data_IF_647098779305
#
_entry.id   IF_647098779305
#
_cell.length_a   1.000
_cell.length_b   1.000
_cell.length_c   1.000
_cell.angle_alpha   90.00
_cell.angle_beta   90.00
_cell.angle_gamma   90.00
#
_symmetry.space_group_name_H-M   'P 1'
#
loop_
_entity.id
_entity.type
_entity.pdbx_description
1 polymer ?
#
# COMPACT_ATOMS: atom_id res chain seq x y z
N UNK A 1 5.75 -1.74 14.13
CA UNK A 1 6.45 -0.76 13.81
C UNK A 1 7.35 0.00 14.31
N UNK A 2 7.60 -0.48 16.07
CA UNK A 2 8.45 -0.32 16.75
C UNK A 2 9.61 -1.42 16.56
N UNK A 3 9.49 -2.51 16.10
CA UNK A 3 10.84 -3.43 15.90
C UNK A 3 11.44 -2.85 14.58
N UNK A 4 10.93 -2.66 13.54
CA UNK A 4 11.19 -1.98 12.53
C UNK A 4 12.27 -0.54 12.48
N UNK A 5 11.53 -0.17 13.80
CA UNK A 5 12.12 1.52 13.66
C UNK A 5 11.62 2.38 12.59
N UNK A 6 10.06 1.77 12.37
CA UNK A 6 9.24 2.72 11.64
C UNK A 6 8.50 3.92 12.45
N UNK A 7 8.57 5.19 11.62
CA UNK A 7 7.64 6.34 12.03
C UNK A 7 6.05 5.64 12.58
N UNK A 8 5.70 5.44 13.82
CA UNK A 8 4.55 5.96 13.90
C UNK A 8 3.73 7.18 14.24
N UNK A 9 2.26 7.54 13.68
CA UNK A 9 2.05 8.84 13.80
C UNK A 9 1.00 8.86 14.77
N UNK A 10 1.11 9.50 16.12
CA UNK A 10 0.61 9.19 17.26
C UNK A 10 -0.25 10.33 17.42
N UNK A 11 0.47 11.60 17.10
CA UNK A 11 0.01 13.18 17.70
C UNK A 11 -1.49 13.56 16.44
N UNK A 12 -1.75 14.19 17.00
CA UNK A 12 -2.87 15.01 15.98
C UNK A 12 -3.80 13.92 15.66
N UNK A 13 -5.18 14.37 15.37
CA UNK A 13 -6.16 14.26 14.48
C UNK A 13 -6.04 13.68 12.99
N UNK A 14 -6.19 12.45 13.17
CA UNK A 14 -6.48 12.07 11.46
C UNK A 14 -4.68 12.27 10.88
N UNK A 15 -4.08 12.34 12.06
CA UNK A 15 -2.87 11.65 11.06
C UNK A 15 -2.65 10.49 11.19
N UNK A 16 -3.03 9.98 9.73
CA UNK A 16 -3.09 8.63 9.46
C UNK A 16 -1.88 7.61 8.90
N UNK A 17 -1.90 6.79 9.88
CA UNK A 17 -0.75 5.78 9.61
C UNK A 17 -1.12 4.81 8.41
N UNK A 18 -0.72 4.77 6.86
CA UNK A 18 -1.48 3.33 6.44
C UNK A 18 0.05 2.65 5.99
N UNK A 19 -0.72 1.18 6.37
CA UNK A 19 -0.15 0.29 6.70
C UNK A 19 0.03 -1.11 5.47
N UNK A 20 0.20 -1.73 4.27
CA UNK A 20 -0.08 -2.16 3.83
C UNK A 20 0.40 -4.08 4.08
N UNK A 21 -0.20 -4.73 4.55
CA UNK A 21 0.30 -6.20 4.93
C UNK A 21 0.20 -7.27 3.98
N UNK A 22 1.34 -7.13 3.39
CA UNK A 22 1.67 -8.70 2.49
C UNK A 22 1.87 -10.01 3.01
N UNK A 23 1.11 -10.55 2.55
CA UNK A 23 0.53 -12.22 2.66
C UNK A 23 1.57 -12.84 2.13
N UNK A 24 2.84 -13.21 3.71
CA UNK A 24 4.18 -13.94 3.85
C UNK A 24 4.09 -15.31 2.99
N UNK A 25 3.09 -15.80 2.87
CA UNK A 25 2.69 -17.77 2.46
C UNK A 25 2.84 -17.67 1.13
N UNK A 26 2.98 -16.78 0.07
CA UNK A 26 2.93 -16.60 -1.25
C UNK A 26 4.80 -16.19 -1.69
N UNK A 27 5.48 -16.03 -0.77
CA UNK A 27 6.85 -15.93 -1.10
C UNK A 27 6.99 -14.72 -2.33
N UNK A 28 7.76 -15.07 -3.00
CA UNK A 28 7.99 -14.55 -4.15
C UNK A 28 7.61 -14.49 -5.62
N UNK A 29 6.29 -15.13 -5.53
CA UNK A 29 5.31 -15.37 -6.38
C UNK A 29 4.26 -14.33 -6.82
N UNK A 30 4.46 -14.24 -8.23
CA UNK A 30 2.81 -13.59 -8.73
C UNK A 30 1.31 -14.40 -8.76
N UNK A 31 0.43 -14.05 -7.39
CA UNK A 31 -0.40 -14.50 -6.87
C UNK A 31 -1.81 -14.09 -7.77
N UNK A 32 -1.60 -12.86 -8.19
CA UNK A 32 -3.10 -12.42 -8.75
C UNK A 32 -3.80 -12.72 -8.08
N UNK A 33 -3.86 -12.26 -6.81
CA UNK A 33 -5.03 -12.40 -6.02
C UNK A 33 -5.11 -10.99 -4.74
N UNK A 34 -6.61 -10.59 -4.68
CA UNK A 34 -6.83 -9.47 -3.21
C UNK A 34 -6.38 -10.48 -2.10
N UNK A 35 -5.12 -10.81 -1.62
CA UNK A 35 -4.81 -11.72 -0.62
C UNK A 35 -4.23 -11.27 0.70
N UNK A 36 -3.76 -9.74 0.18
CA UNK A 36 -3.45 -8.35 1.73
C UNK A 36 -4.16 -7.78 1.80
N UNK A 37 -3.70 -7.02 3.14
CA UNK A 37 -4.70 -6.08 3.50
C UNK A 37 -3.95 -4.70 3.35
N UNK A 38 -4.59 -3.83 3.62
CA UNK A 38 -4.45 -2.34 3.70
C UNK A 38 -4.81 -1.63 5.29
N UNK A 39 -4.12 -1.57 6.49
CA UNK A 39 -4.93 -1.14 7.86
C UNK A 39 -4.68 0.42 7.87
N UNK A 40 -5.51 1.23 7.80
CA UNK A 40 -5.90 2.34 8.76
C UNK A 40 -5.77 2.94 9.96
N UNK A 41 -4.49 3.26 10.80
CA UNK A 41 -4.69 3.77 12.09
C UNK A 41 -4.63 5.37 12.32
N UNK A 42 -5.32 5.87 12.75
CA UNK A 42 -5.16 7.30 13.41
C UNK A 42 -6.39 7.53 14.60
N UNK A 43 -6.12 8.67 15.24
CA UNK A 43 -6.84 9.22 16.48
C UNK A 43 -7.90 9.88 16.11
N UNK A 44 -8.97 10.15 16.75
CA UNK A 44 -10.49 10.93 16.63
C UNK A 44 -10.32 11.31 18.05
N UNK A 45 -10.82 12.16 18.55
CA UNK A 45 -11.26 12.41 19.82
C UNK A 45 -10.22 12.05 20.88
N UNK A 46 -9.10 12.01 20.89
CA UNK A 46 -8.08 11.07 21.39
C UNK A 46 -8.08 9.17 21.40
N UNK A 47 -9.10 8.82 20.30
CA UNK A 47 -9.38 7.43 20.61
C UNK A 47 -8.63 6.92 19.29
N UNK A 48 -8.50 6.16 19.72
CA UNK A 48 -7.51 5.26 18.26
C UNK A 48 -8.50 4.65 17.31
N UNK A 49 -8.71 4.89 16.02
CA UNK A 49 -9.56 4.21 14.67
C UNK A 49 -8.96 3.46 14.27
N UNK A 50 -9.09 1.95 13.80
CA UNK A 50 -8.32 0.86 12.78
C UNK A 50 -9.97 0.71 11.86
N UNK A 51 -9.18 0.91 10.58
CA UNK A 51 -9.46 0.30 9.50
C UNK A 51 -9.11 -0.87 8.41
N UNK A 52 -9.52 -1.90 8.42
CA UNK A 52 -9.19 -2.69 7.55
C UNK A 52 -9.92 -3.10 6.29
N UNK A 53 -8.42 -3.43 5.13
CA UNK A 53 -9.67 -3.43 3.78
C UNK A 53 -8.69 -4.41 3.01
N UNK A 54 -9.42 -4.97 2.06
CA UNK A 54 -9.08 -6.10 1.05
C UNK A 54 -8.16 -5.01 -0.03
N UNK A 55 -6.60 -6.39 -0.05
CA UNK A 55 -6.09 -4.90 -1.41
C UNK A 55 -5.02 -6.36 -1.74
N UNK A 56 -4.54 -6.17 -2.95
CA UNK A 56 -3.26 -6.59 -3.43
C UNK A 56 -2.19 -5.37 -3.41
N UNK A 57 -1.06 -5.85 -3.03
CA UNK A 57 0.27 -5.53 -2.69
C UNK A 57 1.21 -6.00 -3.76
N UNK A 58 0.56 -7.09 -4.92
CA UNK A 58 1.41 -7.59 -5.98
C UNK A 58 0.71 -6.95 -7.02
N UNK A 59 1.51 -7.33 -8.08
CA UNK A 59 1.19 -7.11 -9.51
C UNK A 59 0.20 -8.61 -9.97
N UNK A 60 -0.70 -8.49 -10.98
CA UNK A 60 -1.25 -9.55 -11.55
C UNK A 60 -1.04 -9.87 -12.72
N UNK A 61 0.03 -9.27 -13.36
CA UNK A 61 0.69 -9.76 -14.92
C UNK A 61 2.11 -8.52 -14.79
N UNK A 62 2.14 -7.76 -14.36
CA UNK A 62 3.28 -6.65 -14.33
C UNK A 62 5.15 -6.89 -13.75
N UNK A 63 5.72 -6.34 -13.80
CA UNK A 63 6.94 -6.17 -13.26
C UNK A 63 7.68 -5.74 -11.84
N UNK A 64 6.94 -5.45 -11.46
CA UNK A 64 7.60 -4.75 -10.58
C UNK A 64 6.32 -4.70 -9.25
N UNK A 65 7.39 -5.01 -7.77
CA UNK A 65 6.92 -5.59 -6.66
C UNK A 65 7.01 -4.88 -5.54
N UNK A 66 6.89 -3.94 -4.86
CA UNK A 66 7.12 -3.06 -4.05
C UNK A 66 7.55 -3.95 -2.64
N UNK A 67 9.12 -3.40 -2.44
CA UNK A 67 10.21 -3.34 -1.60
C UNK A 67 9.65 -3.59 -0.16
N UNK A 68 9.52 -4.06 0.72
CA UNK A 68 8.71 -4.48 2.24
C UNK A 68 9.52 -3.12 2.99
N UNK A 69 9.31 -1.89 3.26
CA UNK A 69 9.69 -0.71 3.57
C UNK A 69 8.64 0.33 4.09
N UNK A 70 9.35 1.02 5.11
CA UNK A 70 8.62 2.71 5.32
C UNK A 70 9.23 3.78 4.06
N UNK A 71 8.02 4.23 3.41
CA UNK A 71 8.18 5.09 2.14
C UNK A 71 7.61 6.52 2.78
N UNK A 72 8.25 7.10 3.26
CA UNK A 72 8.06 8.42 4.29
C UNK A 72 7.80 9.47 2.82
N UNK A 73 6.65 10.36 3.05
CA UNK A 73 5.98 11.30 2.07
C UNK A 73 6.07 11.12 0.96
N UNK A 74 5.78 9.65 0.46
CA UNK A 74 6.40 8.87 -0.99
C UNK A 74 4.59 9.10 -2.28
N UNK A 75 3.76 9.51 -1.09
CA UNK A 75 2.44 9.48 -1.60
C UNK A 75 1.80 10.95 -1.57
N UNK A 76 0.85 11.01 -3.00
CA UNK A 76 -0.15 12.28 -2.77
C UNK A 76 -1.41 12.79 -3.32
N UNK A 77 -2.36 12.78 -2.86
CA UNK A 77 -3.43 12.33 -3.62
C UNK A 77 -3.03 13.54 -4.67
N UNK A 78 -3.87 12.63 -6.06
CA UNK A 78 -3.70 13.10 -7.03
C UNK A 78 -4.26 12.38 -8.24
N UNK A 79 -4.50 12.66 -9.60
CA UNK A 79 -5.18 12.04 -10.77
C UNK A 79 -4.33 10.76 -10.93
N UNK A 80 -5.02 9.53 -10.89
CA UNK A 80 -4.78 8.23 -11.68
C UNK A 80 -4.61 8.29 -12.89
N UNK A 81 -3.71 7.75 -13.46
CA UNK A 81 -3.73 8.34 -15.29
C UNK A 81 -4.69 9.05 -15.35
N UNK A 82 -4.60 10.20 -14.84
CA UNK A 82 -5.54 11.41 -15.26
C UNK A 82 -7.11 11.74 -15.29
N UNK A 83 -8.03 9.84 -14.86
CA UNK A 83 -9.05 9.84 -14.23
C UNK A 83 -9.96 10.18 -13.24
N UNK A 84 -9.09 9.70 -11.99
CA UNK A 84 -9.59 9.94 -11.02
C UNK A 84 -8.27 10.31 -10.19
N UNK A 85 -8.78 10.30 -8.77
CA UNK A 85 -8.10 10.82 -7.56
C UNK A 85 -7.74 9.58 -6.78
N UNK A 86 -6.58 9.25 -6.32
CA UNK A 86 -5.85 8.32 -5.57
C UNK A 86 -4.89 9.13 -5.32
N UNK A 87 -4.14 8.10 -4.26
CA UNK A 87 -2.68 8.24 -3.49
C UNK A 87 -1.83 8.25 -4.55
N UNK A 88 -1.05 9.13 -5.34
CA UNK A 88 -0.12 8.70 -6.54
C UNK A 88 1.13 8.60 -5.91
N UNK A 89 2.09 8.27 -6.12
CA UNK A 89 3.38 7.88 -5.97
C UNK A 89 4.16 9.01 -6.43
N UNK A 90 5.03 9.53 -5.71
CA UNK A 90 5.52 11.06 -5.66
C UNK A 90 7.10 11.22 -5.45
N UNK A 91 7.28 10.62 -4.83
CA UNK A 91 8.70 10.30 -3.89
C UNK A 91 9.16 8.95 -4.48
N UNK A 92 10.71 8.25 -4.21
CA UNK A 92 11.37 7.24 -4.47
C UNK A 92 10.36 6.14 -3.70
N UNK A 93 10.39 4.94 -4.14
CA UNK A 93 10.01 3.99 -3.97
C UNK A 93 11.02 2.62 -4.13
N UNK A 94 11.65 1.80 -3.22
CA UNK A 94 12.01 0.71 -3.89
C UNK A 94 11.21 -0.49 -4.37
N UNK A 95 11.54 -1.41 -5.42
CA UNK A 95 10.91 -2.31 -6.33
C UNK A 95 11.78 -4.07 -6.52
N UNK A 96 11.14 -4.88 -6.69
CA UNK A 96 11.74 -5.94 -7.27
C UNK A 96 11.18 -5.85 -8.46
N UNK A 97 12.39 -6.79 -9.19
CA UNK A 97 11.52 -7.00 -10.72
C UNK A 97 11.72 -8.41 -11.46
N UNK A 98 10.21 -8.87 -11.96
CA UNK A 98 10.42 -9.98 -12.82
C UNK A 98 11.21 -9.59 -13.93
N UNK A 99 11.97 -9.93 -14.47
CA UNK A 99 13.34 -10.16 -15.32
C UNK A 99 13.27 -11.19 -16.14
N UNK A 100 12.94 -12.52 -15.77
CA UNK A 100 12.87 -13.48 -16.44
C UNK A 100 11.54 -13.50 -17.21
N UNK A 101 10.44 -13.11 -16.33
CA UNK A 101 8.65 -13.36 -16.58
C UNK A 101 8.52 -14.72 -16.44
N UNK A 102 9.06 -15.08 -15.36
CA UNK A 102 8.34 -16.32 -15.03
C UNK A 102 7.26 -16.53 -13.93
N UNK A 103 6.55 -14.98 -13.38
CA UNK A 103 6.05 -14.72 -12.35
C UNK A 103 6.65 -15.34 -10.65
N UNK A 104 7.98 -15.04 -11.20
CA UNK A 104 9.07 -15.14 -9.97
C UNK A 104 9.75 -13.90 -9.49
N UNK A 105 9.66 -12.75 -8.69
CA UNK A 105 10.53 -11.73 -8.81
C UNK A 105 11.79 -12.19 -8.31
N UNK A 106 12.79 -11.42 -8.72
CA UNK A 106 14.38 -11.73 -8.20
C UNK A 106 14.74 -10.81 -6.66
N UNK A 107 15.04 -11.32 -6.14
CA UNK A 107 15.07 -10.45 -4.91
C UNK A 107 16.22 -10.29 -4.54
N UNK A 108 17.80 -10.86 -5.22
CA UNK A 108 18.77 -10.21 -5.22
C UNK A 108 19.04 -8.65 -5.98
N UNK A 109 18.30 -8.00 -6.62
CA UNK A 109 18.22 -6.92 -7.07
C UNK A 109 17.21 -6.10 -7.07
N UNK A 110 16.99 -4.61 -6.52
CA UNK A 110 16.50 -3.98 -6.38
C UNK A 110 16.67 -2.92 -7.47
N UNK A 111 15.63 -2.00 -7.54
CA UNK A 111 15.59 -0.76 -8.57
C UNK A 111 14.57 0.53 -7.72
N UNK A 112 15.31 1.57 -7.33
CA UNK A 112 15.13 2.59 -6.87
C UNK A 112 14.71 3.96 -7.60
N UNK A 113 12.86 4.50 -7.35
CA UNK A 113 12.53 5.38 -8.69
C UNK A 113 11.59 6.16 -8.47
N UNK A 114 11.19 6.59 -8.75
CA UNK A 114 9.55 6.84 -9.22
C UNK A 114 8.71 5.94 -10.27
N UNK A 115 7.91 5.21 -9.84
CA UNK A 115 7.94 4.23 -11.08
C UNK A 115 5.85 4.07 -11.45
N UNK A 116 5.37 4.93 -10.54
CA UNK A 116 4.04 5.14 -10.28
C UNK A 116 2.97 3.63 -9.68
N UNK A 117 4.22 3.58 -8.77
CA UNK A 117 3.18 2.44 -7.92
C UNK A 117 2.22 3.47 -7.16
N UNK A 118 1.25 3.60 -7.28
CA UNK A 118 0.12 3.86 -6.71
C UNK A 118 -1.10 3.39 -5.40
N UNK A 119 -1.78 3.95 -4.79
CA UNK A 119 -2.93 3.46 -3.91
C UNK A 119 -3.62 3.76 -4.66
N UNK A 120 -4.39 2.63 -5.39
CA UNK A 120 -5.85 2.71 -5.98
C UNK A 120 -6.84 1.52 -6.00
N UNK A 121 -8.21 1.83 -7.17
CA UNK A 121 -8.69 0.95 -6.84
C UNK A 121 -8.74 0.28 -8.27
N UNK A 122 -9.71 -1.18 -7.61
CA UNK A 122 -9.54 -2.15 -8.94
C UNK A 122 -11.36 -1.56 -9.51
N UNK A 123 -12.13 -2.54 -9.99
CA UNK A 123 -12.85 -2.87 -10.56
C UNK A 123 -14.31 -2.35 -9.22
N UNK A 124 -15.57 -2.80 -9.23
CA UNK A 124 -16.83 -2.67 -8.60
C UNK A 124 -16.56 -3.95 -7.19
N UNK A 125 -15.96 -4.89 -7.45
CA UNK A 125 -15.80 -6.04 -6.64
C UNK A 125 -14.89 -6.86 -7.54
N UNK A 126 -13.57 -6.58 -7.41
CA UNK A 126 -12.82 -7.22 -8.19
C UNK A 126 -12.32 -9.15 -7.79
N UNK A 127 -12.36 -10.15 -8.32
CA UNK A 127 -12.17 -11.45 -7.93
C UNK A 127 -10.74 -11.58 -8.20
N UNK A 128 -10.17 -11.09 -9.18
CA UNK A 128 -8.72 -11.21 -9.80
C UNK A 128 -7.79 -9.81 -9.79
N UNK A 129 -6.71 -9.82 -9.70
CA UNK A 129 -5.92 -8.49 -10.10
C UNK A 129 -5.80 -7.91 -11.29
N UNK A 130 -5.26 -9.25 -12.08
CA UNK A 130 -5.15 -9.41 -13.85
C UNK A 130 -4.32 -7.65 -14.00
N UNK A 131 -5.05 -6.87 -15.35
CA UNK A 131 -4.53 -5.49 -15.23
C UNK A 131 -4.61 -4.35 -14.40
N UNK A 132 -5.22 -4.73 -13.53
CA UNK A 132 -5.61 -3.50 -11.95
C UNK A 132 -4.14 -3.29 -11.99
N UNK A 133 -3.07 -4.19 -11.48
CA UNK A 133 -1.54 -3.47 -10.63
C UNK A 133 -0.49 -4.10 -11.79
N UNK A 134 0.31 -3.20 -12.24
CA UNK A 134 1.81 -3.77 -12.82
C UNK A 134 2.50 -3.50 -11.30
N UNK A 135 1.95 -3.62 -10.43
CA UNK A 135 3.07 -3.14 -9.46
C UNK A 135 2.17 -2.05 -8.17
N UNK A 136 1.27 -1.69 -8.73
CA UNK A 136 0.44 -1.20 -7.69
C UNK A 136 -0.33 -1.31 -6.68
N UNK A 137 -0.70 -0.91 -5.52
CA UNK A 137 -1.27 -1.03 -4.01
C UNK A 137 -2.76 -1.16 -4.49
N UNK A 138 -3.69 -2.21 -4.84
CA UNK A 138 -4.81 -2.10 -5.32
C UNK A 138 -5.93 -2.50 -4.53
N UNK A 139 -6.66 -1.53 -4.03
CA UNK A 139 -8.33 -2.50 -3.49
C UNK A 139 -9.51 -3.42 -4.08
N UNK A 140 -10.08 -3.79 -3.43
CA UNK A 140 -10.41 -5.32 -3.94
C UNK A 140 -11.91 -4.13 -4.85
N UNK A 141 -12.13 -3.93 -3.48
CA UNK A 141 -13.37 -2.79 -3.77
C UNK A 141 -13.73 -1.46 -3.86
N UNK A 142 -14.44 -1.05 -4.74
CA UNK A 142 -14.46 0.55 -4.97
C UNK A 142 -14.48 1.25 -3.65
N UNK A 143 -16.06 0.35 -3.01
CA UNK A 143 -16.33 1.19 -1.98
C UNK A 143 -15.79 2.13 -0.43
N UNK A 144 -14.28 0.11 -0.38
CA UNK A 144 -13.36 0.59 0.74
C UNK A 144 -12.23 1.67 -0.36
N UNK A 145 -12.18 1.33 -0.98
CA UNK A 145 -11.12 2.72 -1.44
C UNK A 145 -11.79 4.06 -1.58
N UNK A 146 -13.33 4.64 -1.88
CA UNK A 146 -14.14 5.54 -1.73
C UNK A 146 -13.96 6.05 -0.41
N UNK A 147 -13.89 5.23 0.66
CA UNK A 147 -14.02 5.00 2.14
C UNK A 147 -12.40 6.03 2.67
N UNK A 148 -11.49 4.88 2.24
CA UNK A 148 -10.22 5.23 2.26
C UNK A 148 -9.62 6.82 1.47
N UNK A 149 -10.15 6.81 0.57
CA UNK A 149 -9.87 8.50 -0.67
C UNK A 149 -10.37 9.28 0.38
N UNK A 150 -11.83 9.86 1.13
CA UNK A 150 -12.59 10.57 1.93
C UNK A 150 -11.59 10.79 3.38
N UNK A 151 -10.91 9.51 4.10
CA UNK A 151 -10.55 9.57 5.01
C UNK A 151 -8.95 10.27 4.57
N UNK A 152 -8.35 9.84 3.74
CA UNK A 152 -7.16 10.73 3.11
C UNK A 152 -7.13 12.02 2.86
N UNK A 153 -8.54 12.37 2.29
CA UNK A 153 -8.89 13.93 2.11
C UNK A 153 -8.75 14.24 3.25
N UNK A 154 -9.62 13.98 4.32
CA UNK A 154 -9.38 14.27 5.95
C UNK A 154 -8.31 14.79 5.81
N UNK A 155 -7.57 13.36 6.14
CA UNK A 155 -6.32 13.74 6.67
C UNK A 155 -5.36 14.84 5.72
N UNK A 156 -5.26 15.28 4.68
CA UNK A 156 -4.90 16.47 4.08
C UNK A 156 -5.47 17.59 4.81
N UNK A 157 -6.10 17.92 5.29
CA UNK A 157 -6.75 19.06 5.37
C UNK A 157 -5.93 19.67 6.76
N UNK A 158 -5.90 18.71 7.52
CA UNK A 158 -4.89 18.95 8.96
C UNK A 158 -3.55 18.59 8.62
N UNK A 159 -2.88 17.95 8.50
CA UNK A 159 -1.39 17.46 7.53
C UNK A 159 -0.56 17.48 6.54
N UNK A 160 -1.41 18.10 5.51
CA UNK A 160 -1.03 18.34 4.39
C UNK A 160 -0.98 17.19 3.17
N UNK A 161 -0.72 17.58 1.96
CA UNK A 161 -1.21 15.92 0.89
C UNK A 161 -0.13 15.70 0.81
N UNK A 162 1.07 14.73 1.77
CA UNK A 162 1.56 13.76 1.69
C UNK A 162 1.59 12.73 2.86
N UNK A 163 2.05 11.78 2.27
CA UNK A 163 1.46 10.23 3.00
C UNK A 163 2.82 9.82 3.14
N UNK A 164 2.78 9.23 4.53
CA UNK A 164 3.59 7.70 4.46
C UNK A 164 3.02 6.67 4.51
N UNK A 165 3.89 5.67 3.62
CA UNK A 165 3.29 3.78 3.62
C UNK A 165 4.39 3.34 3.81
N UNK A 166 3.76 2.07 4.77
CA UNK A 166 4.63 1.50 5.31
C UNK A 166 4.22 0.12 3.87
N UNK A 167 5.13 -0.70 4.15
CA UNK A 167 4.88 -2.09 3.60
C UNK A 167 5.62 -3.02 4.37
N UNK A 168 4.83 -4.09 5.45
CA UNK A 168 5.65 -5.17 5.79
C UNK A 168 4.99 -6.66 5.44
N UNK A 169 5.32 -7.45 5.53
CA UNK A 169 5.05 -9.03 5.78
C UNK A 169 3.94 -9.28 6.76
N UNK A 170 2.78 -10.32 6.81
CA UNK A 170 2.47 -10.80 7.75
C UNK A 170 3.22 -11.70 8.64
N UNK A 171 3.81 -12.42 8.46
CA UNK A 171 5.00 -12.68 9.34
C UNK A 171 5.74 -11.66 10.37
N UNK A 172 5.72 -10.73 9.96
CA UNK A 172 6.40 -9.36 10.82
C UNK A 172 5.08 -9.26 12.28
N UNK A 173 4.19 -9.27 12.27
CA UNK A 173 3.18 -9.37 13.10
C UNK A 173 2.93 -10.81 14.06
N UNK A 174 3.49 -11.82 13.71
CA UNK A 174 3.35 -12.82 14.27
C UNK A 174 4.40 -13.25 15.43
N UNK A 175 5.51 -12.57 14.72
CA UNK A 175 6.64 -12.32 16.12
C UNK A 175 5.97 -11.21 17.41
N UNK A 176 5.72 -10.54 17.24
CA UNK A 176 5.28 -9.82 18.29
C UNK A 176 4.19 -9.69 19.42
N UNK A 177 3.52 -11.34 19.87
CA UNK A 177 2.71 -11.86 20.35
C UNK A 177 3.34 -13.04 21.33
N UNK A 178 4.55 -12.80 20.94
CA UNK A 178 5.58 -13.79 21.49
C UNK A 178 6.46 -12.97 22.84
#
# INVERSE_FOLDING_TARGET
MAAKKYAFFENGEYNINIIGIRNSATGNKVTNAFDDKLVVAYKLDGVWIVKEYPITTDNGGGTARLVCNQYRGSHAIGLHQGKYEALRQVGPVTVYRDYTKDGIYQTDKTETGVFGINIHKAGVDSTRVDDWSHGCQVFKRVADFNEFMLLAKKAATFHGNRFTYTLIESKDLVNLLD
#
